data_IF_611744703191
#
_entry.id   IF_611744703191
#
_cell.length_a   1.000
_cell.length_b   1.000
_cell.length_c   1.000
_cell.angle_alpha   90.00
_cell.angle_beta   90.00
_cell.angle_gamma   90.00
#
_symmetry.space_group_name_H-M   'P 1'
#
loop_
_entity.id
_entity.type
_entity.pdbx_description
1 polymer ?
#
# COMPACT_ATOMS: atom_id res chain seq x y z
N UNK A 1 0.40 10.48 7.29
CA UNK A 1 1.81 9.99 8.35
C UNK A 1 2.98 10.43 7.35
N UNK A 2 3.99 9.99 7.29
CA UNK A 2 5.15 9.63 6.54
C UNK A 2 5.79 8.63 6.72
N UNK A 3 6.27 7.58 5.46
CA UNK A 3 7.09 6.31 5.34
C UNK A 3 8.19 6.26 4.69
N UNK A 4 9.36 5.59 4.74
CA UNK A 4 10.56 5.46 3.99
C UNK A 4 10.06 4.33 3.11
N UNK A 5 10.18 4.09 1.67
CA UNK A 5 10.01 2.96 0.91
C UNK A 5 10.64 2.84 -0.43
N UNK A 6 10.88 2.39 -0.76
CA UNK A 6 11.63 1.85 -2.62
C UNK A 6 10.52 2.10 -2.87
N UNK A 7 10.26 3.31 -4.31
CA UNK A 7 9.56 3.19 -5.13
C UNK A 7 9.87 2.70 -6.64
N UNK A 8 9.36 1.52 -6.85
CA UNK A 8 9.36 0.60 -8.11
C UNK A 8 9.56 1.59 -9.43
N UNK A 9 8.63 2.91 -9.16
CA UNK A 9 8.76 4.24 -10.57
C UNK A 9 9.93 4.66 -10.42
N UNK A 10 10.16 4.76 -9.64
CA UNK A 10 11.72 5.70 -9.01
C UNK A 10 12.99 4.62 -9.73
N UNK A 11 12.63 4.09 -8.76
CA UNK A 11 14.01 2.83 -9.05
C UNK A 11 14.91 3.26 -7.43
N UNK A 12 14.58 4.06 -6.70
CA UNK A 12 15.27 4.90 -5.37
C UNK A 12 14.38 5.03 -3.98
N UNK A 13 14.84 4.51 -3.28
CA UNK A 13 14.13 5.03 -1.86
C UNK A 13 14.16 6.84 -1.46
N UNK A 14 12.54 6.42 -1.30
CA UNK A 14 11.71 8.33 -1.42
C UNK A 14 10.63 8.04 -0.65
N UNK A 15 10.20 9.03 -0.08
CA UNK A 15 9.16 9.53 1.37
C UNK A 15 8.16 9.37 0.78
N UNK A 16 7.03 8.25 1.04
CA UNK A 16 5.57 8.09 0.91
C UNK A 16 4.67 8.76 1.89
N UNK A 17 3.83 10.05 1.38
CA UNK A 17 2.84 10.23 2.32
C UNK A 17 1.92 9.16 2.56
N UNK A 18 1.49 9.11 3.58
CA UNK A 18 0.35 7.90 3.54
C UNK A 18 -1.03 8.55 4.06
N UNK A 19 -1.97 8.76 3.16
CA UNK A 19 -3.21 9.02 3.44
C UNK A 19 -3.90 7.79 3.86
N UNK A 20 -4.41 8.27 5.38
CA UNK A 20 -5.69 7.18 6.09
C UNK A 20 -6.70 7.43 5.90
N UNK A 21 -7.64 8.26 5.08
CA UNK A 21 -8.82 8.26 4.55
C UNK A 21 -9.15 7.22 3.26
N UNK A 22 -8.04 7.36 2.69
CA UNK A 22 -8.66 6.40 1.10
C UNK A 22 -7.74 5.17 1.55
N UNK A 23 -6.93 4.80 2.51
CA UNK A 23 -5.70 4.05 2.91
C UNK A 23 -4.99 4.27 1.09
N UNK A 24 -4.06 5.30 1.02
CA UNK A 24 -2.94 4.92 0.26
C UNK A 24 -1.42 5.80 0.05
N UNK A 25 -0.67 5.05 -0.11
CA UNK A 25 0.35 5.65 -0.35
C UNK A 25 0.77 6.47 -1.88
N UNK A 26 1.14 7.34 -1.12
CA UNK A 26 1.74 8.96 -2.74
C UNK A 26 2.89 8.84 -2.40
N UNK A 27 3.74 8.56 -3.15
CA UNK A 27 5.30 8.87 -3.18
C UNK A 27 5.56 10.44 -3.49
N UNK A 28 6.29 10.61 -2.85
CA UNK A 28 6.68 12.28 -2.72
C UNK A 28 7.31 12.69 -4.04
N UNK A 29 7.98 11.72 -4.45
CA UNK A 29 8.92 12.12 -5.87
C UNK A 29 8.01 11.76 -7.19
N UNK A 30 7.97 11.29 -7.76
CA UNK A 30 6.68 10.95 -9.03
C UNK A 30 5.28 10.79 -8.61
N UNK A 31 4.66 11.45 -7.68
CA UNK A 31 2.80 11.55 -7.10
C UNK A 31 2.94 9.68 -8.09
N UNK A 32 2.92 8.77 -8.08
CA UNK A 32 2.95 7.56 -7.80
C UNK A 32 1.73 7.48 -6.59
N UNK A 33 0.54 6.70 -7.02
CA UNK A 33 -0.80 6.03 -5.93
C UNK A 33 -0.18 4.62 -5.51
N UNK A 34 -0.26 3.94 -4.94
CA UNK A 34 -0.31 2.98 -4.33
C UNK A 34 -1.19 2.15 -3.42
N UNK A 35 -1.99 1.66 -3.52
CA UNK A 35 -2.78 0.72 -1.66
C UNK A 35 -1.86 0.80 -0.97
N UNK A 36 -2.23 1.39 0.16
CA UNK A 36 -1.43 0.49 1.36
C UNK A 36 -2.24 -1.12 1.43
N UNK A 37 -1.70 -1.72 1.51
CA UNK A 37 -1.48 -3.33 1.50
C UNK A 37 -2.57 -3.30 2.58
N UNK A 38 -3.89 -4.07 3.16
CA UNK A 38 -4.81 -4.48 3.65
C UNK A 38 -3.90 -5.11 4.96
N UNK A 39 -4.78 -4.67 6.25
CA UNK A 39 -3.35 -5.50 7.12
C UNK A 39 -3.90 -6.84 7.14
N UNK A 40 -3.22 -7.43 8.26
CA UNK A 40 -2.60 -8.80 7.76
C UNK A 40 -3.86 -9.46 7.92
N UNK A 41 -5.08 -9.41 8.99
CA UNK A 41 -6.21 -9.53 8.96
C UNK A 41 -7.13 -9.46 7.55
N UNK A 42 -7.20 -8.37 7.00
CA UNK A 42 -7.85 -8.38 5.97
C UNK A 42 -7.20 -9.25 4.68
N UNK A 43 -6.17 -9.27 4.49
CA UNK A 43 -5.05 -10.22 3.71
C UNK A 43 -5.53 -11.28 4.00
N UNK A 44 -5.62 -11.71 5.37
CA UNK A 44 -5.75 -13.49 5.60
C UNK A 44 -7.58 -13.52 4.89
N UNK A 45 -8.16 -12.36 5.43
CA UNK A 45 -9.33 -13.02 4.77
C UNK A 45 -9.66 -13.15 3.86
N UNK A 46 -9.06 -11.89 2.87
CA UNK A 46 -9.56 -12.43 1.45
C UNK A 46 -8.74 -13.72 0.69
N UNK A 47 -7.41 -13.64 1.19
CA UNK A 47 -6.53 -15.27 0.88
C UNK A 47 -7.09 -16.21 1.04
N UNK A 48 -7.93 -16.33 2.21
CA UNK A 48 -7.98 -17.69 2.87
C UNK A 48 -9.63 -18.18 3.10
N UNK A 49 -10.01 -16.51 3.54
CA UNK A 49 -11.74 -17.04 3.32
C UNK A 49 -12.60 -16.81 2.32
N UNK A 50 -12.41 -16.06 1.29
CA UNK A 50 -13.07 -15.16 0.11
C UNK A 50 -12.63 -17.01 -0.51
N UNK A 51 -11.26 -17.56 -0.59
CA UNK A 51 -11.37 -18.68 -1.32
C UNK A 51 -11.81 -19.73 -1.15
N UNK A 52 -12.44 -20.04 0.09
CA UNK A 52 -13.66 -20.91 0.31
C UNK A 52 -15.15 -20.79 0.31
N UNK A 53 -15.33 -19.61 -0.77
CA UNK A 53 -16.40 -19.53 -1.41
C UNK A 53 -17.13 -19.98 -2.74
N UNK A 54 -15.91 -20.42 -3.59
CA UNK A 54 -15.90 -20.82 -4.71
C UNK A 54 -16.01 -22.37 -5.04
#
# INVERSE_FOLDING_TARGET
MNILLDCAWCGDEVVFSVDETDDELVCSACNTHMAFAPDPSTTFSLLYEGAQAA
#
